data_IF_512641048418
#
_entry.id   IF_512641048418
#
_cell.length_a   1.000
_cell.length_b   1.000
_cell.length_c   1.000
_cell.angle_alpha   90.00
_cell.angle_beta   90.00
_cell.angle_gamma   90.00
#
_symmetry.space_group_name_H-M   'P 1'
#
loop_
_entity.id
_entity.type
_entity.pdbx_description
1 polymer ?
#
# COMPACT_ATOMS: atom_id res chain seq x y z
N UNK A 1 -2.08 3.04 -34.92
CA UNK A 1 -0.89 3.51 -34.37
C UNK A 1 -0.84 2.87 -33.03
N UNK A 2 -0.26 2.34 -32.69
CA UNK A 2 0.75 1.62 -31.06
C UNK A 2 0.87 2.77 -30.24
N UNK A 3 0.36 3.99 -30.07
CA UNK A 3 0.51 5.21 -29.18
C UNK A 3 1.21 4.49 -27.57
N UNK A 4 2.15 5.47 -27.25
CA UNK A 4 2.52 5.45 -26.33
C UNK A 4 1.80 5.85 -24.98
N UNK A 5 0.74 4.62 -24.47
CA UNK A 5 -0.25 5.02 -23.78
C UNK A 5 0.49 3.98 -22.32
N UNK A 6 -0.01 4.86 -21.21
CA UNK A 6 -0.24 3.75 -19.90
C UNK A 6 -0.31 2.61 -20.12
N UNK A 7 -0.03 1.23 -18.72
CA UNK A 7 -0.73 -0.09 -19.16
C UNK A 7 -1.21 0.29 -17.50
N UNK A 8 -2.15 -0.19 -16.83
CA UNK A 8 -2.45 -0.89 -16.05
C UNK A 8 -1.87 -1.74 -15.84
N UNK A 9 -1.22 -2.22 -14.82
CA UNK A 9 -0.61 -3.39 -13.90
C UNK A 9 -1.72 -3.38 -12.94
N UNK A 10 -2.27 -4.98 -12.94
CA UNK A 10 -2.51 -5.51 -11.84
C UNK A 10 -1.97 -6.37 -10.76
N UNK A 11 -2.39 -5.71 -9.44
CA UNK A 11 -1.87 -5.98 -8.49
C UNK A 11 -1.53 -7.78 -8.27
N UNK A 12 -2.30 -8.81 -9.65
CA UNK A 12 -2.34 -10.16 -9.68
C UNK A 12 -0.91 -10.54 -10.35
N UNK A 13 -0.58 -9.66 -11.20
CA UNK A 13 0.33 -9.80 -12.09
C UNK A 13 2.01 -9.56 -11.18
N UNK A 14 1.78 -8.79 -10.59
CA UNK A 14 2.64 -8.61 -9.45
C UNK A 14 2.71 -9.70 -8.50
N UNK A 15 1.31 -9.51 -7.99
CA UNK A 15 1.53 -11.19 -7.14
C UNK A 15 2.48 -12.67 -7.42
N UNK A 16 2.49 -12.50 -8.54
CA UNK A 16 2.94 -13.81 -9.54
C UNK A 16 4.04 -13.16 -9.99
N UNK A 17 4.70 -12.25 -10.07
CA UNK A 17 6.07 -11.84 -10.33
C UNK A 17 6.90 -12.20 -9.09
N UNK A 18 6.23 -12.15 -7.46
CA UNK A 18 6.81 -11.96 -6.14
C UNK A 18 6.35 -14.02 -5.68
N UNK A 19 5.58 -13.81 -6.19
CA UNK A 19 5.64 -15.61 -5.87
C UNK A 19 6.80 -16.36 -6.83
N UNK A 20 7.57 -16.00 -7.93
CA UNK A 20 8.84 -16.71 -8.60
C UNK A 20 9.92 -16.38 -8.11
N UNK A 21 9.95 -15.50 -6.65
CA UNK A 21 11.04 -15.01 -6.24
C UNK A 21 11.81 -16.50 -5.45
N UNK A 22 13.25 -16.86 -5.59
CA UNK A 22 13.62 -17.53 -4.80
C UNK A 22 13.37 -17.52 -3.33
N UNK A 23 12.69 -18.94 -2.69
CA UNK A 23 13.26 -18.52 -0.87
C UNK A 23 13.74 -18.47 0.17
N UNK A 24 15.23 -18.12 -0.26
CA UNK A 24 15.90 -17.26 0.06
C UNK A 24 16.26 -15.76 -0.15
N UNK A 25 15.10 -15.28 -0.99
CA UNK A 25 15.24 -14.01 -1.24
C UNK A 25 14.11 -13.02 -0.24
N UNK A 26 14.89 -12.01 0.06
CA UNK A 26 13.88 -11.34 0.99
C UNK A 26 13.06 -9.71 -0.06
N UNK A 27 11.80 -9.47 -0.02
CA UNK A 27 11.50 -8.59 -0.68
C UNK A 27 10.48 -7.54 0.09
N UNK A 28 10.57 -6.25 0.48
CA UNK A 28 10.29 -5.38 0.99
C UNK A 28 9.26 -4.73 -0.16
N UNK A 29 7.80 -4.80 0.08
CA UNK A 29 7.10 -3.60 -0.89
C UNK A 29 6.51 -2.57 -0.19
N UNK A 30 6.41 -1.35 -0.43
CA UNK A 30 5.71 -0.14 -0.27
C UNK A 30 4.48 0.41 -1.09
N UNK A 31 3.70 0.24 -0.16
CA UNK A 31 2.40 0.38 -1.10
C UNK A 31 2.04 1.87 -0.85
N UNK A 32 2.14 3.39 -1.19
CA UNK A 32 1.33 4.07 -1.04
C UNK A 32 0.59 4.66 -2.11
N UNK A 33 -0.76 4.09 -2.09
CA UNK A 33 -1.70 3.43 -2.91
C UNK A 33 -2.97 3.30 -1.55
N UNK A 34 -4.38 3.57 -2.44
CA UNK A 34 -5.52 3.02 -1.66
C UNK A 34 -5.56 2.05 -3.03
N UNK A 35 -7.03 0.41 -2.03
CA UNK A 35 -6.69 -0.58 -2.72
C UNK A 35 -5.76 -1.92 -2.92
N UNK A 36 -4.79 -1.23 -1.98
CA UNK A 36 -3.60 -2.24 -1.46
C UNK A 36 -4.06 -3.32 -1.18
N UNK A 37 -3.65 -4.49 -2.24
CA UNK A 37 -3.80 -6.51 -2.79
C UNK A 37 -2.84 -6.39 -2.72
N UNK A 38 -2.48 -6.97 -2.04
CA UNK A 38 -1.50 -8.21 -1.84
C UNK A 38 -1.57 -10.31 -1.40
N UNK A 39 -2.02 -10.78 -2.33
CA UNK A 39 -2.87 -12.04 -2.26
C UNK A 39 -1.78 -13.14 -1.88
N UNK A 40 -1.80 -14.40 -1.24
CA UNK A 40 -1.13 -14.85 -0.30
C UNK A 40 0.04 -14.20 0.45
N UNK A 41 -0.16 -13.06 1.07
CA UNK A 41 -0.03 -12.80 2.31
C UNK A 41 -0.64 -12.31 3.34
N UNK A 42 -0.61 -12.61 4.76
CA UNK A 42 -1.20 -12.61 5.88
C UNK A 42 -1.54 -11.10 6.54
N UNK A 43 -2.61 -10.78 6.85
CA UNK A 43 -3.43 -11.38 6.96
C UNK A 43 -4.29 -11.64 5.32
N UNK A 44 -4.91 -12.82 5.63
CA UNK A 44 -5.63 -13.02 4.10
C UNK A 44 -5.91 -12.12 3.30
N UNK A 45 -6.35 -11.29 2.27
CA UNK A 45 -7.00 -10.52 1.49
C UNK A 45 -7.96 -11.63 0.58
N UNK A 46 -9.31 -10.85 0.31
CA UNK A 46 -9.73 -11.14 -0.95
C UNK A 46 -9.43 -11.04 -2.17
N UNK A 47 -9.31 -11.78 -3.01
CA UNK A 47 -9.08 -11.52 -4.27
C UNK A 47 -10.10 -11.39 -5.14
N UNK A 48 -11.32 -10.90 -4.92
CA UNK A 48 -12.63 -10.11 -5.32
C UNK A 48 -12.51 -9.04 -4.66
N UNK A 49 -11.98 -7.95 -5.81
CA UNK A 49 -12.10 -6.47 -5.35
C UNK A 49 -13.78 -6.59 -4.97
N UNK A 50 -14.30 -6.22 -3.99
CA UNK A 50 -15.35 -5.57 -3.61
C UNK A 50 -15.95 -4.31 -4.51
N UNK A 51 -16.66 -3.64 -5.05
CA UNK A 51 -17.08 -2.69 -5.00
C UNK A 51 -17.22 -1.54 -4.22
N UNK A 52 -15.90 -0.93 -3.86
CA UNK A 52 -16.31 0.27 -2.72
C UNK A 52 -17.16 1.25 -3.04
N UNK A 53 -18.20 1.33 -2.04
CA UNK A 53 -18.93 2.75 -2.60
C UNK A 53 -18.33 3.55 -1.86
N UNK A 54 -17.28 4.28 -2.62
CA UNK A 54 -17.04 6.01 -1.83
C UNK A 54 -17.87 6.99 -2.89
N UNK A 55 -18.34 7.43 -2.06
CA UNK A 55 -19.10 8.53 -2.67
C UNK A 55 -18.26 9.62 -3.75
N UNK A 56 -18.67 10.03 -4.32
CA UNK A 56 -18.17 11.27 -5.72
C UNK A 56 -17.20 11.98 -4.70
N UNK A 57 -15.95 12.27 -5.27
CA UNK A 57 -14.89 13.07 -4.52
C UNK A 57 -15.43 14.52 -5.23
N UNK A 58 -16.00 15.72 -4.44
CA UNK A 58 -16.28 16.71 -4.56
C UNK A 58 -14.55 17.62 -4.92
N UNK A 59 -14.36 17.56 -5.63
CA UNK A 59 -12.83 18.52 -5.90
C UNK A 59 -12.91 19.79 -5.48
N UNK A 60 -14.39 20.28 -5.94
CA UNK A 60 -14.47 21.97 -5.57
C UNK A 60 -14.30 22.20 -3.92
N UNK A 61 -14.44 20.93 -3.15
CA UNK A 61 -14.26 21.22 -1.68
C UNK A 61 -13.74 20.90 -1.24
N UNK A 62 -12.73 20.01 -1.97
CA UNK A 62 -11.38 19.61 -1.93
C UNK A 62 -10.27 20.80 -1.78
N UNK A 63 -10.42 21.81 -2.13
CA UNK A 63 -9.64 22.83 -2.69
C UNK A 63 -9.64 23.84 -1.15
N UNK A 64 -10.44 23.52 -0.19
CA UNK A 64 -10.45 24.01 1.31
C UNK A 64 -9.49 22.93 2.36
N UNK A 65 -9.52 22.03 1.76
CA UNK A 65 -9.10 20.82 2.23
C UNK A 65 -7.53 20.49 2.73
N UNK A 66 -7.09 20.57 3.82
CA UNK A 66 -5.28 20.41 4.06
C UNK A 66 -4.88 19.12 3.71
N UNK A 67 -5.85 18.10 3.73
CA UNK A 67 -5.80 16.46 3.43
C UNK A 67 -6.40 16.49 2.16
N UNK A 68 -5.85 15.58 1.40
CA UNK A 68 -5.95 15.10 -0.07
C UNK A 68 -6.17 13.68 -0.55
N UNK A 69 -6.86 13.13 -0.80
CA UNK A 69 -7.25 11.79 -1.34
C UNK A 69 -6.53 11.32 -2.12
N UNK A 70 -5.53 10.17 -2.32
CA UNK A 70 -5.23 9.64 -3.50
C UNK A 70 -5.90 8.54 -4.28
N UNK A 71 -6.49 9.14 -5.48
CA UNK A 71 -7.39 8.38 -6.49
C UNK A 71 -7.16 8.51 -7.83
N UNK A 72 -7.43 7.51 -8.66
CA UNK A 72 -7.07 7.41 -9.94
C UNK A 72 -8.45 7.90 -10.55
N UNK A 73 -9.23 8.64 -11.13
CA UNK A 73 -10.49 8.13 -11.39
C UNK A 73 -10.41 7.59 -12.97
N UNK A 74 -10.65 6.35 -13.14
CA UNK A 74 -10.84 6.11 -14.16
C UNK A 74 -11.68 5.90 -15.13
N UNK A 75 -11.63 5.81 -16.11
CA UNK A 75 -13.25 5.87 -17.17
C UNK A 75 -13.86 4.65 -16.89
N UNK A 76 -15.06 4.08 -17.37
CA UNK A 76 -15.45 2.56 -17.23
C UNK A 76 -14.39 1.57 -18.12
N UNK A 77 -13.67 0.43 -17.44
CA UNK A 77 -12.96 0.11 -17.87
C UNK A 77 -14.01 -1.44 -18.39
N UNK A 78 -13.65 -1.72 -19.76
CA UNK A 78 -14.33 -2.82 -20.15
C UNK A 78 -14.26 -4.08 -18.98
N UNK A 79 -15.09 -4.63 -18.59
CA UNK A 79 -15.29 -5.81 -17.63
C UNK A 79 -13.80 -6.90 -18.67
N UNK A 80 -12.67 -7.04 -17.77
CA UNK A 80 -11.79 -8.11 -18.83
C UNK A 80 -12.09 -9.16 -17.67
N UNK A 81 -12.28 -10.24 -18.35
CA UNK A 81 -12.22 -11.35 -17.20
C UNK A 81 -10.66 -11.79 -17.10
N UNK A 82 -10.29 -11.95 -15.20
CA UNK A 82 -8.64 -12.40 -14.94
C UNK A 82 -8.72 -13.19 -15.56
N UNK A 83 -7.09 -13.06 -16.47
CA UNK A 83 -6.74 -14.57 -17.18
C UNK A 83 -6.47 -15.57 -16.37
N UNK A 84 -6.71 -16.75 -17.06
CA UNK A 84 -7.01 -17.89 -15.99
C UNK A 84 -5.59 -18.04 -15.21
N UNK A 85 -4.36 -17.72 -15.81
CA UNK A 85 -2.99 -17.82 -15.43
C UNK A 85 -3.16 -16.77 -14.28
N UNK A 86 -3.69 -16.23 -13.69
CA UNK A 86 -3.55 -14.82 -12.87
C UNK A 86 -5.10 -15.06 -11.60
N UNK A 87 -5.46 -16.26 -11.92
CA UNK A 87 -6.80 -16.45 -11.35
C UNK A 87 -6.25 -17.63 -9.35
N UNK A 88 -5.38 -17.55 -9.83
CA UNK A 88 -4.94 -18.76 -8.52
C UNK A 88 -3.69 -18.06 -7.40
N UNK A 89 -4.38 -18.00 -6.70
CA UNK A 89 -2.97 -17.03 -5.84
C UNK A 89 -1.55 -17.55 -5.47
N UNK A 90 -0.88 -17.26 -5.75
CA UNK A 90 0.51 -17.60 -5.23
C UNK A 90 1.05 -16.81 -3.69
N UNK A 91 1.09 -18.33 -3.05
CA UNK A 91 2.25 -17.60 -2.10
C UNK A 91 3.49 -17.83 -1.82
N UNK A 92 4.18 -16.51 -1.81
CA UNK A 92 5.70 -16.69 -1.96
C UNK A 92 6.01 -17.15 -1.08
N UNK A 93 7.66 -18.47 -1.39
CA UNK A 93 8.18 -18.76 -0.83
C UNK A 93 9.47 -18.31 -0.15
N UNK A 94 9.54 -16.75 -0.56
CA UNK A 94 10.58 -16.43 -0.18
C UNK A 94 10.14 -15.22 1.18
N UNK A 95 10.62 -14.03 1.43
CA UNK A 95 10.24 -13.51 2.64
C UNK A 95 9.86 -12.22 2.19
N UNK A 96 8.46 -11.67 2.26
CA UNK A 96 7.95 -10.83 2.26
C UNK A 96 7.35 -9.89 3.19
N UNK A 97 7.85 -8.11 3.39
CA UNK A 97 7.06 -7.21 3.98
C UNK A 97 6.77 -6.57 3.06
N UNK A 98 5.30 -6.88 3.00
CA UNK A 98 4.52 -5.71 2.03
C UNK A 98 3.83 -4.71 3.72
N UNK A 99 4.14 -3.15 3.36
CA UNK A 99 3.58 -2.02 4.10
C UNK A 99 2.95 -1.29 2.99
N UNK A 100 1.59 -1.10 3.57
CA UNK A 100 0.51 -0.26 3.04
C UNK A 100 -0.11 1.29 3.49
N UNK A 101 0.02 2.21 2.63
CA UNK A 101 -1.06 3.02 3.15
C UNK A 101 -2.08 2.76 3.95
N UNK A 102 -3.22 1.97 3.80
CA UNK A 102 -4.47 1.84 4.29
C UNK A 102 -5.23 0.65 4.21
N UNK A 103 -6.23 0.94 4.73
CA UNK A 103 -7.06 -0.75 4.68
C UNK A 103 -7.82 -0.48 3.58
N UNK A 104 -8.28 -1.39 3.11
CA UNK A 104 -8.81 -1.33 1.74
C UNK A 104 -10.53 -0.69 1.67
N UNK A 105 -10.70 -0.23 2.45
CA UNK A 105 -12.12 0.93 2.88
C UNK A 105 -11.67 2.19 3.34
N UNK A 106 -10.62 2.79 3.26
CA UNK A 106 -9.93 3.78 3.65
C UNK A 106 -9.16 4.35 2.28
N UNK A 107 -9.11 5.59 2.70
CA UNK A 107 -8.12 6.56 1.37
C UNK A 107 -6.56 6.57 1.86
N UNK A 108 -5.73 6.76 1.30
CA UNK A 108 -4.45 6.94 0.93
C UNK A 108 -4.63 8.28 0.79
N UNK A 109 -3.68 8.85 1.69
CA UNK A 109 -4.16 11.05 1.20
C UNK A 109 -2.57 11.79 1.51
N UNK A 110 -2.24 12.87 0.99
CA UNK A 110 -1.33 13.83 1.03
C UNK A 110 -1.62 14.95 2.02
N UNK A 111 -0.61 15.49 2.48
CA UNK A 111 -0.37 16.35 3.49
C UNK A 111 0.31 16.98 2.86
N UNK A 112 0.39 18.58 3.13
CA UNK A 112 1.96 19.74 3.40
C UNK A 112 2.44 19.14 4.44
N UNK A 113 3.54 18.34 4.66
CA UNK A 113 4.56 18.05 5.60
C UNK A 113 5.87 18.97 5.21
N UNK A 114 6.57 19.07 6.18
CA UNK A 114 7.80 19.90 6.19
C UNK A 114 7.92 20.91 4.69
N UNK A 115 6.95 21.67 4.66
CA UNK A 115 6.98 22.68 3.63
C UNK A 115 6.64 22.51 2.08
N UNK A 116 6.26 20.81 2.14
CA UNK A 116 6.05 20.30 0.07
C UNK A 116 4.90 19.58 0.21
N UNK A 117 3.94 19.35 -0.42
CA UNK A 117 2.82 18.14 -0.53
C UNK A 117 3.56 16.59 -0.63
N UNK A 118 2.84 15.52 0.18
CA UNK A 118 3.71 14.41 0.22
C UNK A 118 2.76 13.37 0.75
N UNK A 119 3.00 12.22 0.37
CA UNK A 119 2.07 11.13 0.35
C UNK A 119 2.34 10.91 2.27
N UNK A 120 1.19 11.03 2.83
CA UNK A 120 0.96 10.90 4.59
C UNK A 120 1.93 10.03 4.91
N UNK A 121 1.61 8.31 4.24
CA UNK A 121 2.28 7.06 4.47
C UNK A 121 3.66 7.30 4.40
N UNK A 122 4.18 7.57 2.70
CA UNK A 122 5.37 7.75 2.64
C UNK A 122 6.24 8.62 3.45
N UNK A 123 5.65 9.67 4.09
CA UNK A 123 6.46 10.42 4.79
C UNK A 123 6.45 9.37 5.79
N UNK A 124 5.17 9.54 6.67
CA UNK A 124 5.58 8.31 7.63
C UNK A 124 6.45 7.40 8.06
N UNK A 125 6.03 6.52 6.60
CA UNK A 125 7.56 5.48 7.02
C UNK A 125 8.34 5.69 6.76
N UNK A 126 9.05 6.71 5.92
CA UNK A 126 10.72 7.14 6.07
C UNK A 126 10.95 8.07 7.75
N UNK A 127 10.23 8.33 8.24
CA UNK A 127 10.22 9.19 9.66
C UNK A 127 10.16 8.36 10.60
N UNK A 128 9.15 6.63 10.38
CA UNK A 128 9.51 5.88 11.01
C UNK A 128 10.79 5.24 10.86
N UNK A 129 10.95 5.06 9.62
CA UNK A 129 12.82 4.36 9.56
C UNK A 129 13.98 4.95 10.01
N UNK A 130 13.88 6.57 9.73
CA UNK A 130 14.74 7.62 10.00
C UNK A 130 15.16 7.17 11.67
N UNK A 131 13.58 7.17 12.51
CA UNK A 131 14.22 7.00 14.02
C UNK A 131 13.98 5.82 13.85
N UNK A 132 14.42 5.02 13.36
CA UNK A 132 14.86 3.76 13.94
C UNK A 132 16.54 3.18 13.27
N UNK A 133 17.29 4.42 13.10
CA UNK A 133 18.06 4.96 12.05
C UNK A 133 19.11 3.51 11.24
N UNK A 134 17.51 3.08 10.67
CA UNK A 134 17.21 2.38 9.08
C UNK A 134 17.64 1.08 9.48
N UNK A 135 18.25 0.73 10.46
CA UNK A 135 18.17 -0.48 11.47
C UNK A 135 17.17 -1.40 12.61
N UNK A 136 15.85 -1.86 12.23
CA UNK A 136 14.62 -1.88 12.71
C UNK A 136 14.26 -2.81 12.15
N UNK A 137 13.45 -4.07 13.22
CA UNK A 137 12.75 -5.15 12.72
C UNK A 137 11.33 -4.87 12.10
N UNK A 138 10.57 -5.33 11.67
CA UNK A 138 9.46 -5.49 10.78
C UNK A 138 8.62 -4.88 11.79
N UNK A 139 7.71 -5.43 13.28
CA UNK A 139 7.26 -5.11 13.95
C UNK A 139 7.51 -3.74 14.27
N UNK A 140 8.91 -3.31 15.13
CA UNK A 140 9.36 -1.74 15.49
C UNK A 140 8.77 -0.55 14.42
N UNK A 141 9.19 -1.13 13.30
CA UNK A 141 8.56 -0.23 11.72
C UNK A 141 7.21 0.04 12.00
N UNK A 142 6.64 -0.74 11.88
CA UNK A 142 4.87 -1.26 11.57
C UNK A 142 4.44 -0.29 12.96
N UNK A 143 5.11 -0.48 14.37
CA UNK A 143 4.56 0.19 15.19
C UNK A 143 4.25 1.95 14.87
N UNK A 144 6.11 2.02 15.18
CA UNK A 144 6.49 3.43 14.68
C UNK A 144 5.42 4.67 13.56
N UNK A 145 5.11 3.66 12.72
CA UNK A 145 4.42 4.10 11.30
C UNK A 145 3.05 4.54 11.86
N UNK A 146 2.38 3.52 12.53
CA UNK A 146 0.97 3.18 13.42
C UNK A 146 1.19 4.27 14.50
N UNK A 147 1.75 4.54 14.73
CA UNK A 147 2.05 6.34 16.38
C UNK A 147 2.24 7.28 15.20
N UNK A 148 3.20 7.44 14.31
CA UNK A 148 3.03 8.60 13.41
C UNK A 148 1.48 8.89 12.59
N UNK A 149 1.32 8.12 12.03
CA UNK A 149 0.21 7.93 11.37
C UNK A 149 -0.94 8.79 12.27
N UNK A 150 -1.16 7.81 13.93
CA UNK A 150 -2.30 8.56 14.36
C UNK A 150 -2.37 9.91 15.09
N UNK A 151 -0.50 10.12 15.32
CA UNK A 151 -1.19 11.81 15.57
C UNK A 151 -0.67 13.01 14.23
N UNK A 152 -1.06 12.19 13.42
CA UNK A 152 -1.07 13.11 11.33
C UNK A 152 -2.88 12.95 11.58
N UNK A 153 -3.65 11.62 12.03
CA UNK A 153 -5.45 11.96 12.37
C UNK A 153 -5.86 12.90 13.58
N UNK A 154 -4.83 13.08 14.39
CA UNK A 154 -5.11 13.94 15.76
C UNK A 154 -5.25 15.53 14.98
N UNK A 155 -3.98 15.90 14.44
CA UNK A 155 -3.51 17.04 13.97
C UNK A 155 -4.37 17.41 12.41
N UNK A 156 -4.68 16.88 11.70
CA UNK A 156 -5.16 17.16 10.31
C UNK A 156 -6.57 16.72 10.24
N UNK A 157 -7.60 17.00 10.08
CA UNK A 157 -8.93 16.76 9.50
C UNK A 157 -8.50 15.83 8.52
N UNK A 158 -9.73 14.71 8.41
CA UNK A 158 -9.66 13.61 6.89
C UNK A 158 -8.59 13.14 6.80
N UNK A 159 -8.09 12.54 7.40
CA UNK A 159 -6.55 11.36 7.16
C UNK A 159 -7.71 10.06 8.18
N UNK A 160 -7.79 9.63 6.98
CA UNK A 160 -8.37 8.23 7.58
C UNK A 160 -7.72 6.85 7.18
N UNK A 161 -6.46 7.04 6.96
CA UNK A 161 -5.58 6.02 6.52
C UNK A 161 -4.52 5.20 7.69
N UNK A 162 -4.89 3.82 7.74
CA UNK A 162 -3.96 3.29 8.68
C UNK A 162 -3.18 1.94 8.55
N UNK A 163 -2.38 2.44 8.20
CA UNK A 163 -0.80 1.36 7.48
C UNK A 163 -0.96 -0.23 7.56
N UNK A 164 -0.99 -1.10 6.87
CA UNK A 164 -1.32 -2.36 7.40
C UNK A 164 -0.07 -2.61 6.65
N UNK A 165 0.32 -4.02 7.72
CA UNK A 165 1.64 -4.87 7.17
C UNK A 165 0.73 -6.26 7.08
N UNK A 166 1.33 -6.93 5.60
CA UNK A 166 1.03 -7.91 5.15
C UNK A 166 2.43 -8.75 5.07
N UNK A 167 2.37 -9.90 5.41
CA UNK A 167 3.86 -10.90 5.83
C UNK A 167 3.47 -11.84 4.96
N UNK A 168 4.29 -12.37 3.90
CA UNK A 168 4.24 -14.17 3.52
C UNK A 168 4.98 -15.06 4.84
N UNK A 169 4.54 -16.64 4.41
CA UNK A 169 4.11 -17.56 5.47
C UNK A 169 6.23 -17.45 5.95
N UNK A 170 6.91 -17.04 5.25
CA UNK A 170 7.78 -17.41 5.37
C UNK A 170 8.66 -15.73 6.19
N UNK A 171 8.00 -14.42 6.24
CA UNK A 171 8.31 -13.51 7.07
C UNK A 171 7.94 -13.50 8.37
N UNK A 172 8.52 -12.98 9.82
CA UNK A 172 8.14 -12.26 10.68
C UNK A 172 8.42 -11.29 11.13
N UNK A 173 7.46 -10.63 12.20
CA UNK A 173 8.06 -9.35 12.87
C UNK A 173 9.28 -9.02 13.16
N UNK A 174 9.78 -9.77 13.80
CA UNK A 174 11.42 -9.88 13.97
C UNK A 174 12.54 -9.72 12.98
N UNK A 175 12.34 -10.04 11.25
CA UNK A 175 12.92 -9.68 10.40
C UNK A 175 13.58 -7.76 10.37
N UNK A 176 14.61 -7.73 9.97
CA UNK A 176 14.78 -6.50 9.19
C UNK A 176 14.56 -6.44 8.17
N UNK A 177 13.98 -5.04 8.21
CA UNK A 177 13.19 -4.94 7.14
C UNK A 177 14.16 -4.47 6.29
N UNK A 178 15.47 -4.16 6.21
CA UNK A 178 16.62 -3.84 5.40
C UNK A 178 17.94 -5.10 5.60
N UNK A 179 17.54 -6.32 5.05
CA UNK A 179 18.41 -7.03 5.27
C UNK A 179 19.75 -6.51 4.32
N UNK A 180 20.98 -6.07 5.12
CA UNK A 180 22.70 -5.98 4.44
C UNK A 180 22.68 -7.17 3.52
#
# INVERSE_FOLDING_TARGET
AAGKGYRLVSMLEVNRLVGQLPARSCLTMVLDCAYPSALGLNPPQSPIFSRVFRARVDHRKLRDYVTRPRFLELPALPVQLTPEHLRAPVSPECVVHCFSACKLEEWSCELPLEGTVQGTFTWAFTKALAAGHYRCSVSKLQEALLRITLDLKLRFSGVAQTPVLLLSRAASGNNQVFCP
#
